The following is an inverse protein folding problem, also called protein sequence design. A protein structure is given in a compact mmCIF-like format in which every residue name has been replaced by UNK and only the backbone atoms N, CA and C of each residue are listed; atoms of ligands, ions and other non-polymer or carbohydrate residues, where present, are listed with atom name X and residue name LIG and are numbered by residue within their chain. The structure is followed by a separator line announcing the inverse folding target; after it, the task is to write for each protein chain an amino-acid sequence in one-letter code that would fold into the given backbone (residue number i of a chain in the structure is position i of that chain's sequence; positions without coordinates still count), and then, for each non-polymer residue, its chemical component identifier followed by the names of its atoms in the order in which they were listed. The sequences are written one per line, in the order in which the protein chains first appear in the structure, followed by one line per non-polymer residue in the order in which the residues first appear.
data_IF_267086664163
#
_entry.id   IF_267086664163
#
_cell.length_a   1.000
_cell.length_b   1.000
_cell.length_c   1.000
_cell.angle_alpha   90.00
_cell.angle_beta   90.00
_cell.angle_gamma   90.00
#
_symmetry.space_group_name_H-M   'P 1'
#
loop_
_entity.id
_entity.type
_entity.pdbx_description
1 polymer ?
#
# COMPACT_ATOMS: atom_id res chain seq x y z
N UNK A 1 -50.33 53.81 35.46
CA UNK A 1 -50.99 52.81 36.04
C UNK A 1 -50.68 51.46 35.63
N UNK A 2 -50.67 50.80 36.67
CA UNK A 2 -51.18 49.39 37.24
C UNK A 2 -50.12 48.10 36.33
N UNK A 3 -48.70 47.77 37.04
CA UNK A 3 -48.79 46.68 38.13
C UNK A 3 -49.68 45.43 37.45
N UNK A 4 -48.29 44.30 37.72
CA UNK A 4 -48.48 43.32 38.72
C UNK A 4 -47.04 42.11 38.43
N UNK A 5 -46.24 41.81 39.21
CA UNK A 5 -45.38 41.08 39.36
C UNK A 5 -45.98 39.32 39.61
N UNK A 6 -44.61 38.69 39.27
CA UNK A 6 -45.08 37.20 39.45
C UNK A 6 -43.90 36.52 39.11
N UNK A 7 -43.28 36.36 40.55
CA UNK A 7 -42.45 35.52 40.52
C UNK A 7 -42.24 33.75 40.50
N UNK A 8 -41.52 33.53 40.01
CA UNK A 8 -41.73 31.74 39.80
C UNK A 8 -39.89 31.42 39.77
N UNK A 9 -39.56 30.62 41.08
CA UNK A 9 -38.67 30.02 41.14
C UNK A 9 -38.63 28.87 40.57
N UNK A 10 -38.05 28.50 39.52
CA UNK A 10 -38.39 26.22 39.26
C UNK A 10 -36.48 26.35 39.37
N UNK A 11 -36.19 25.71 40.21
CA UNK A 11 -34.70 24.74 40.00
C UNK A 11 -34.53 23.76 39.61
N UNK A 12 -34.14 23.68 38.15
CA UNK A 12 -33.88 22.49 37.21
C UNK A 12 -32.61 21.84 37.32
N UNK A 13 -32.13 21.36 37.70
CA UNK A 13 -30.96 21.03 37.66
C UNK A 13 -29.74 20.47 36.32
N UNK A 14 -29.18 20.73 35.88
CA UNK A 14 -28.35 20.62 34.67
C UNK A 14 -26.92 19.28 35.31
N UNK A 15 -27.76 18.07 34.57
CA UNK A 15 -27.27 17.35 34.71
C UNK A 15 -26.58 17.31 32.83
N UNK A 16 -25.18 16.63 33.85
CA UNK A 16 -24.21 16.59 32.95
C UNK A 16 -24.52 16.13 31.22
N UNK A 17 -24.37 16.92 30.35
CA UNK A 17 -24.72 16.04 29.21
C UNK A 17 -23.57 15.37 28.49
N UNK A 18 -23.51 13.92 29.10
CA UNK A 18 -23.04 12.67 28.32
C UNK A 18 -22.94 12.98 26.82
N UNK A 19 -21.22 13.24 26.91
CA UNK A 19 -21.31 13.46 25.09
C UNK A 19 -21.59 11.61 24.68
N UNK A 20 -23.04 11.59 24.13
CA UNK A 20 -22.96 10.60 23.48
C UNK A 20 -21.80 10.63 22.33
N UNK A 21 -20.91 9.49 22.91
CA UNK A 21 -20.09 9.10 21.61
C UNK A 21 -20.47 8.63 20.52
N UNK A 22 -21.22 9.18 19.30
CA UNK A 22 -21.46 8.58 18.32
C UNK A 22 -20.98 7.24 17.54
N UNK A 23 -21.30 6.43 17.90
CA UNK A 23 -20.84 5.04 17.48
C UNK A 23 -20.66 4.95 16.30
N UNK A 24 -19.23 4.72 15.71
CA UNK A 24 -18.68 4.57 14.51
C UNK A 24 -18.26 5.48 13.61
N UNK A 25 -17.97 6.71 14.23
CA UNK A 25 -16.92 7.73 14.09
C UNK A 25 -15.24 7.54 14.31
N UNK A 26 -14.83 7.73 13.72
CA UNK A 26 -13.12 8.07 13.75
C UNK A 26 -12.60 9.40 14.19
N UNK A 27 -12.00 9.27 15.37
CA UNK A 27 -11.24 10.70 15.44
C UNK A 27 -10.45 11.19 14.44
N UNK A 28 -10.77 12.50 14.21
CA UNK A 28 -9.77 13.40 13.25
C UNK A 28 -8.59 14.12 13.89
N UNK A 29 -7.46 13.38 13.86
CA UNK A 29 -6.38 14.17 14.39
C UNK A 29 -5.36 14.17 13.49
N UNK A 30 -5.57 13.55 12.09
CA UNK A 30 -4.46 13.86 10.82
C UNK A 30 -4.45 15.00 10.38
N UNK A 31 -2.83 15.51 10.28
CA UNK A 31 -2.66 16.52 9.53
C UNK A 31 -2.17 15.87 8.05
N UNK A 32 -1.42 16.77 7.31
CA UNK A 32 -0.56 16.65 5.92
C UNK A 32 0.44 15.78 6.14
N UNK A 33 1.74 16.21 7.53
CA UNK A 33 2.76 15.74 7.64
C UNK A 33 2.00 14.14 8.36
N UNK A 34 1.04 13.95 9.07
CA UNK A 34 1.14 12.61 9.16
C UNK A 34 0.77 11.69 8.12
N UNK A 35 -0.17 12.18 7.45
CA UNK A 35 -0.48 11.32 5.80
C UNK A 35 0.68 11.02 4.97
N UNK A 36 1.84 11.96 5.17
CA UNK A 36 2.84 11.74 4.42
C UNK A 36 3.66 10.64 5.07
N UNK A 37 3.98 10.72 6.45
CA UNK A 37 4.62 9.78 7.07
C UNK A 37 4.40 8.50 7.06
N UNK A 38 2.50 8.67 6.92
CA UNK A 38 2.31 7.12 7.04
C UNK A 38 2.13 6.40 5.49
N UNK A 39 1.94 7.75 4.27
CA UNK A 39 2.44 7.29 3.35
C UNK A 39 3.77 6.36 2.97
N UNK A 40 4.72 7.29 3.21
CA UNK A 40 6.08 7.41 2.89
C UNK A 40 6.77 6.06 3.74
N UNK A 41 5.89 5.55 4.84
CA UNK A 41 6.34 4.59 5.60
C UNK A 41 5.55 2.75 5.52
N UNK A 42 4.23 3.32 4.77
CA UNK A 42 3.69 2.30 4.28
C UNK A 42 4.33 1.51 2.78
N UNK A 43 4.64 2.81 1.69
CA UNK A 43 5.26 2.60 0.62
C UNK A 43 6.48 1.99 0.77
N UNK A 44 7.30 2.28 1.93
CA UNK A 44 8.68 1.93 2.36
C UNK A 44 9.90 2.84 1.15
N UNK A 45 10.87 3.86 1.66
CA UNK A 45 11.44 4.29 0.82
C UNK A 45 12.80 3.63 0.20
N UNK A 46 13.06 2.02 0.87
CA UNK A 46 13.63 1.19 1.00
C UNK A 46 12.85 0.23 -0.04
N UNK A 47 11.83 0.26 -0.59
CA UNK A 47 10.98 -0.97 -0.69
C UNK A 47 11.70 -1.81 -2.17
N UNK A 48 12.52 -0.81 -3.21
CA UNK A 48 13.30 -1.77 -4.22
C UNK A 48 14.16 -2.63 -3.92
N UNK A 49 14.82 -2.50 -2.80
CA UNK A 49 15.99 -3.48 -1.90
C UNK A 49 15.96 -4.23 -2.39
N UNK A 50 14.57 -5.18 -1.63
CA UNK A 50 14.25 -6.96 -1.79
C UNK A 50 14.35 -7.00 -3.03
N UNK A 51 13.77 -6.40 -4.00
CA UNK A 51 13.51 -6.90 -5.43
C UNK A 51 14.24 -6.32 -6.58
N UNK A 52 15.10 -5.84 -6.24
CA UNK A 52 16.35 -4.87 -6.93
C UNK A 52 16.67 -6.32 -8.66
N UNK A 53 17.47 -7.12 -7.73
CA UNK A 53 17.86 -8.25 -8.87
C UNK A 53 17.32 -8.78 -9.43
N UNK A 54 15.92 -9.27 -8.69
CA UNK A 54 14.94 -9.40 -9.83
C UNK A 54 14.03 -8.91 -10.99
N UNK A 55 14.12 -7.45 -10.74
CA UNK A 55 13.87 -6.36 -11.56
C UNK A 55 14.79 -6.18 -12.56
N UNK A 56 16.27 -6.39 -12.31
CA UNK A 56 17.09 -5.92 -13.35
C UNK A 56 17.81 -7.25 -14.12
N UNK A 57 17.45 -8.43 -13.75
CA UNK A 57 16.76 -9.87 -14.36
C UNK A 57 16.01 -9.84 -15.84
N UNK A 58 14.83 -9.26 -14.82
CA UNK A 58 13.55 -9.51 -15.96
C UNK A 58 13.59 -8.53 -16.84
N UNK A 59 14.11 -7.07 -16.65
CA UNK A 59 13.93 -6.50 -17.68
C UNK A 59 15.47 -6.04 -18.57
N UNK A 60 16.24 -6.67 -18.45
CA UNK A 60 17.52 -7.25 -19.24
C UNK A 60 18.36 -5.81 -18.79
N UNK A 61 18.40 -5.52 -17.37
CA UNK A 61 19.24 -4.09 -16.93
C UNK A 61 18.73 -3.20 -16.82
N UNK A 62 17.30 -2.74 -17.21
CA UNK A 62 17.01 -1.71 -17.51
C UNK A 62 16.00 -1.37 -16.24
N UNK A 63 16.36 -1.38 -15.08
CA UNK A 63 15.56 -1.69 -13.74
C UNK A 63 15.16 0.30 -13.79
N UNK A 64 15.92 1.27 -13.99
CA UNK A 64 15.68 2.56 -13.34
C UNK A 64 14.32 2.76 -14.25
N UNK A 65 14.11 2.27 -15.48
CA UNK A 65 13.21 2.32 -16.84
C UNK A 65 12.19 1.62 -16.47
N UNK A 66 12.47 0.73 -15.44
CA UNK A 66 10.76 0.16 -15.21
C UNK A 66 10.52 0.81 -13.72
N UNK A 67 11.34 1.73 -13.08
CA UNK A 67 10.52 2.56 -12.04
C UNK A 67 10.59 3.61 -12.53
N UNK A 68 10.82 4.05 -13.63
CA UNK A 68 10.26 5.33 -14.31
C UNK A 68 8.86 5.09 -15.14
N UNK A 69 8.79 3.91 -16.06
CA UNK A 69 7.48 3.56 -16.09
C UNK A 69 6.25 3.09 -15.06
N UNK A 70 6.80 2.59 -13.96
CA UNK A 70 5.76 2.25 -12.68
C UNK A 70 5.52 3.46 -12.38
N UNK A 71 5.99 4.56 -12.38
CA UNK A 71 6.20 6.17 -11.49
C UNK A 71 5.09 6.69 -12.23
N UNK A 72 4.98 6.64 -13.79
CA UNK A 72 4.20 6.83 -14.55
C UNK A 72 2.77 6.31 -14.60
N UNK A 73 2.87 5.49 -14.66
CA UNK A 73 1.49 4.17 -14.52
C UNK A 73 0.82 4.12 -13.56
N UNK A 74 1.47 4.38 -12.18
CA UNK A 74 0.87 4.74 -10.80
C UNK A 74 0.45 5.68 -10.35
N UNK A 75 0.69 7.44 -11.27
CA UNK A 75 0.55 8.19 -11.58
C UNK A 75 -0.54 8.58 -11.80
N UNK A 76 -1.18 7.59 -13.15
CA UNK A 76 -2.14 7.43 -13.46
C UNK A 76 -3.84 7.27 -12.31
N UNK A 77 -3.28 5.79 -11.42
CA UNK A 77 -4.10 5.70 -10.29
C UNK A 77 -3.98 6.33 -9.16
N UNK A 78 -2.98 6.96 -8.61
CA UNK A 78 -2.89 7.68 -7.76
C UNK A 78 -3.72 9.09 -8.54
N UNK A 79 -3.53 9.93 -9.30
CA UNK A 79 -4.51 11.25 -9.87
C UNK A 79 -5.77 10.57 -10.13
N UNK A 80 -6.50 9.12 -10.35
CA UNK A 80 -8.13 8.72 -9.86
C UNK A 80 -8.40 9.05 -8.51
N UNK A 81 -7.39 8.17 -7.46
CA UNK A 81 -7.33 8.17 -6.10
C UNK A 81 -7.76 9.87 -5.62
N UNK A 82 -7.10 10.66 -5.91
CA UNK A 82 -7.05 12.36 -5.58
C UNK A 82 -8.55 12.80 -6.06
N UNK A 83 -9.12 12.55 -7.43
CA UNK A 83 -10.06 13.05 -7.64
C UNK A 83 -11.57 11.58 -7.13
N UNK A 84 -11.22 10.84 -6.66
CA UNK A 84 -12.51 9.96 -5.99
C UNK A 84 -12.55 10.29 -3.84
N UNK A 85 -11.06 10.45 -3.80
CA UNK A 85 -11.31 11.26 -1.95
C UNK A 85 -12.26 12.31 -2.10
N UNK A 86 -11.98 12.88 -3.00
CA UNK A 86 -12.88 14.41 -3.40
C UNK A 86 -14.27 14.46 -2.86
N UNK A 87 -14.76 13.51 -3.64
CA UNK A 87 -16.01 12.88 -4.16
C UNK A 87 -16.49 12.61 -2.68
N UNK A 88 -15.87 11.26 -2.63
CA UNK A 88 -16.43 10.61 -0.94
C UNK A 88 -15.11 10.18 0.30
N UNK A 89 -14.91 11.24 1.15
CA UNK A 89 -13.74 11.49 1.84
C UNK A 89 -13.88 10.55 2.90
N UNK A 90 -14.20 9.19 2.82
CA UNK A 90 -14.48 7.98 4.29
C UNK A 90 -13.48 7.12 3.85
N UNK A 91 -13.59 6.39 4.85
CA UNK A 91 -12.44 4.88 5.31
C UNK A 91 -12.99 4.06 4.33
N UNK A 92 -12.51 3.13 3.51
CA UNK A 92 -12.99 2.38 2.79
C UNK A 92 -11.70 2.58 1.67
N UNK A 93 -11.07 3.15 1.44
CA UNK A 93 -10.91 3.55 -0.07
C UNK A 93 -11.47 2.92 -1.20
N UNK A 94 -10.54 2.27 -2.28
CA UNK A 94 -11.46 1.65 -3.24
C UNK A 94 -12.70 1.09 -3.28
N UNK A 95 -12.94 0.47 -2.55
CA UNK A 95 -14.54 0.06 -2.20
C UNK A 95 -15.40 1.04 -1.73
N UNK A 96 -15.41 1.89 -1.35
CA UNK A 96 -15.93 2.92 -1.27
C UNK A 96 -16.24 3.98 -2.60
N UNK A 97 -15.29 4.09 -3.05
CA UNK A 97 -15.19 4.72 -4.42
C UNK A 97 -15.92 4.07 -5.77
N UNK A 98 -15.55 2.82 -5.55
CA UNK A 98 -16.20 1.94 -6.82
C UNK A 98 -17.81 1.58 -6.67
N UNK A 99 -18.03 1.87 -5.46
CA UNK A 99 -19.49 1.76 -4.37
C UNK A 99 -20.18 2.72 -4.54
N UNK A 100 -19.78 4.29 -4.85
CA UNK A 100 -20.30 5.74 -5.82
C UNK A 100 -19.82 5.41 -6.96
N UNK A 101 -18.88 4.91 -7.54
CA UNK A 101 -18.72 5.54 -9.14
C UNK A 101 -19.69 4.45 -9.91
N UNK A 102 -19.77 3.31 -9.65
CA UNK A 102 -20.12 1.62 -10.24
C UNK A 102 -21.42 1.18 -9.59
N UNK A 103 -21.88 1.51 -8.45
CA UNK A 103 -22.57 1.21 -7.84
C UNK A 103 -22.79 -0.32 -6.90
N UNK A 104 -23.11 -0.83 -5.89
CA UNK A 104 -23.18 -1.21 -4.39
C UNK A 104 -22.18 -3.07 -5.16
N UNK A 105 -22.36 -3.62 -6.31
CA UNK A 105 -21.99 -4.84 -6.61
C UNK A 105 -20.08 -4.70 -6.77
N UNK A 106 -20.19 -3.84 -7.60
CA UNK A 106 -18.83 -3.12 -8.33
C UNK A 106 -17.71 -2.87 -7.21
N UNK A 107 -18.95 -2.34 -6.27
CA UNK A 107 -18.13 -1.83 -4.94
C UNK A 107 -17.39 -2.53 -4.14
N UNK A 108 -18.72 -3.30 -3.71
CA UNK A 108 -18.06 -5.20 -2.93
C UNK A 108 -16.94 -5.86 -3.57
N UNK A 109 -17.15 -5.94 -5.12
CA UNK A 109 -15.84 -6.64 -6.10
C UNK A 109 -14.67 -6.04 -5.67
N UNK A 110 -14.59 -4.51 -6.28
CA UNK A 110 -13.53 -3.32 -5.28
C UNK A 110 -12.78 -3.57 -4.03
N UNK A 111 -13.62 -3.76 -3.41
CA UNK A 111 -13.30 -4.01 -1.59
C UNK A 111 -12.73 -5.49 -1.63
N UNK A 112 -13.60 -6.66 -2.30
CA UNK A 112 -12.81 -7.63 -2.18
C UNK A 112 -11.72 -8.28 -2.86
N UNK A 113 -11.05 -7.85 -4.21
CA UNK A 113 -10.21 -7.34 -4.70
C UNK A 113 -8.88 -6.93 -3.42
N UNK A 114 -9.27 -5.86 -3.18
CA UNK A 114 -8.49 -4.88 -2.42
C UNK A 114 -8.37 -5.34 -0.85
N UNK A 115 -9.21 -6.40 -0.61
CA UNK A 115 -8.82 -7.49 0.50
C UNK A 115 -7.62 -8.44 0.62
N UNK A 116 -7.18 -8.80 -1.09
CA UNK A 116 -6.10 -9.41 -1.36
C UNK A 116 -4.73 -8.64 -0.76
N UNK A 117 -4.73 -7.28 -1.27
CA UNK A 117 -3.53 -6.31 -1.11
C UNK A 117 -3.41 -6.50 0.09
N UNK A 118 -4.31 -5.35 1.48
CA UNK A 118 -3.99 -4.30 2.26
C UNK A 118 -4.32 -5.97 3.11
N UNK A 119 -4.34 -7.08 3.56
CA UNK A 119 -4.37 -8.43 4.31
C UNK A 119 -3.10 -8.98 3.92
N UNK A 120 -2.79 -9.12 2.33
CA UNK A 120 -1.40 -9.77 2.41
C UNK A 120 -0.13 -9.06 1.95
N UNK A 121 -0.33 -7.77 2.00
CA UNK A 121 0.89 -7.32 1.54
C UNK A 121 1.56 -6.92 2.55
N UNK A 122 0.99 -6.61 3.64
CA UNK A 122 1.58 -6.21 5.44
C UNK A 122 2.94 -7.53 5.70
N UNK A 123 1.85 -9.07 4.98
CA UNK A 123 2.70 -10.05 5.81
C UNK A 123 3.67 -10.58 4.81
N UNK A 124 4.00 -9.80 3.44
CA UNK A 124 4.79 -9.63 2.37
C UNK A 124 6.42 -8.48 3.25
N UNK A 125 5.69 -7.32 3.89
CA UNK A 125 6.57 -6.84 4.55
C UNK A 125 7.04 -7.20 5.81
N UNK A 126 6.39 -7.98 6.53
CA UNK A 126 7.18 -8.00 7.71
C UNK A 126 7.87 -10.12 7.19
N UNK A 127 7.58 -10.33 6.01
CA UNK A 127 8.64 -11.71 5.06
C UNK A 127 9.86 -10.84 5.02
N UNK A 128 9.76 -9.62 4.17
CA UNK A 128 11.08 -9.11 4.07
C UNK A 128 12.09 -8.72 5.26
N UNK A 129 11.04 -8.47 6.72
CA UNK A 129 11.64 -8.17 7.97
C UNK A 129 12.33 -9.49 8.52
N UNK A 130 11.83 -10.90 8.32
CA UNK A 130 12.11 -11.87 8.62
C UNK A 130 13.10 -12.49 8.06
N UNK A 131 13.19 -12.09 6.50
CA UNK A 131 14.24 -12.34 5.62
C UNK A 131 15.90 -11.68 6.27
N UNK A 132 15.37 -10.43 5.83
CA UNK A 132 16.56 -9.54 6.57
C UNK A 132 17.37 -9.34 7.67
N UNK A 133 16.58 -9.93 8.94
CA UNK A 133 17.15 -10.45 10.30
C UNK A 133 17.69 -11.80 10.47
N UNK A 134 17.12 -12.54 9.55
CA UNK A 134 17.77 -13.99 9.29
C UNK A 134 19.30 -14.12 8.80
N UNK A 135 19.18 -13.01 7.90
CA UNK A 135 20.49 -12.75 7.01
C UNK A 135 21.82 -12.17 8.43
N UNK A 136 21.57 -11.83 9.25
CA UNK A 136 21.87 -11.17 9.84
C UNK A 136 22.34 -11.87 11.20
N UNK A 137 21.15 -12.60 11.82
CA UNK A 137 21.17 -13.51 12.88
C UNK A 137 20.65 -14.72 12.39
N UNK A 138 21.93 -15.62 11.59
CA UNK A 138 21.13 -17.00 11.32
C UNK A 138 20.63 -18.30 11.78
N UNK A 139 21.07 -18.24 12.86
CA UNK A 139 20.44 -19.10 14.46
C UNK A 139 18.97 -19.15 14.40
N UNK A 140 18.48 -17.89 14.28
CA UNK A 140 17.16 -17.91 14.42
C UNK A 140 16.19 -18.02 12.83
N UNK A 141 15.41 -18.55 13.11
CA UNK A 141 14.57 -19.00 11.52
C UNK A 141 13.80 -17.47 11.40
N UNK A 142 13.62 -17.44 10.14
CA UNK A 142 13.27 -16.32 9.39
C UNK A 142 11.81 -16.06 9.53
N UNK A 143 10.89 -17.42 10.23
CA UNK A 143 9.86 -17.40 10.25
C UNK A 143 9.20 -17.05 11.67
N UNK A 144 10.51 -16.75 12.55
CA UNK A 144 10.44 -16.22 14.07
C UNK A 144 10.30 -14.76 14.01
N UNK A 145 11.31 -14.41 13.36
CA UNK A 145 11.24 -12.81 13.16
C UNK A 145 10.14 -12.35 12.62
N UNK A 146 9.42 -13.19 11.72
CA UNK A 146 8.29 -12.21 11.02
C UNK A 146 7.42 -12.40 12.04
N UNK A 147 7.16 -13.53 12.02
CA UNK A 147 6.27 -13.49 13.88
C UNK A 147 6.26 -12.36 14.80
N UNK A 148 7.96 -12.33 15.17
CA UNK A 148 7.95 -10.83 16.21
C UNK A 148 7.46 -9.77 15.89
N UNK A 149 8.07 -9.75 14.48
CA UNK A 149 7.90 -8.17 13.84
C UNK A 149 6.19 -8.23 13.68
N UNK A 150 5.01 -8.87 13.17
CA UNK A 150 3.78 -9.06 13.64
C UNK A 150 3.03 -8.66 14.82
N UNK A 151 4.00 -9.51 16.19
CA UNK A 151 3.45 -9.06 17.09
C UNK A 151 3.78 -7.81 17.82
N UNK A 152 5.31 -7.10 17.54
CA UNK A 152 5.10 -5.87 18.07
C UNK A 152 4.92 -4.67 17.27
N UNK A 153 4.48 -5.19 16.39
CA UNK A 153 3.82 -3.72 15.12
C UNK A 153 2.41 -4.10 15.74
N UNK A 154 1.66 -5.29 15.83
CA UNK A 154 0.35 -5.35 16.10
C UNK A 154 0.38 -4.17 17.15
N UNK A 155 1.01 -4.65 18.33
CA UNK A 155 0.95 -4.20 19.71
C UNK A 155 1.06 -2.48 19.47
N UNK A 156 1.59 -2.13 18.53
CA UNK A 156 1.70 -0.36 18.36
C UNK A 156 0.96 0.04 17.90
N UNK A 157 0.13 -0.20 16.89
CA UNK A 157 -1.41 -0.33 16.06
C UNK A 157 -2.51 -0.32 17.26
N UNK A 158 -2.41 -1.61 18.43
CA UNK A 158 -3.56 -1.19 19.11
C UNK A 158 -3.37 -0.39 20.35
N UNK A 159 -2.14 0.42 20.38
CA UNK A 159 -1.93 1.48 21.59
C UNK A 159 -2.51 2.70 20.29
N UNK A 160 -2.71 3.12 19.35
CA UNK A 160 -3.58 3.92 18.70
C UNK A 160 -2.58 4.67 17.65
N UNK A 161 -3.45 5.13 16.91
CA UNK A 161 -2.48 6.07 15.79
C UNK A 161 -1.44 7.01 16.04
N UNK A 162 -1.43 7.54 16.91
CA UNK A 162 -0.33 8.62 17.56
C UNK A 162 0.93 8.12 17.94
N UNK A 163 0.95 6.66 18.62
CA UNK A 163 2.03 6.20 18.83
C UNK A 163 2.46 5.48 17.75
N UNK A 164 1.82 4.67 17.28
CA UNK A 164 2.49 4.30 15.84
C UNK A 164 2.84 4.91 15.35
N UNK A 165 2.38 6.35 14.76
CA UNK A 165 3.30 7.76 13.99
C UNK A 165 4.36 8.60 14.64
N UNK A 166 4.23 8.19 15.72
CA UNK A 166 5.47 8.54 16.46
C UNK A 166 7.05 7.64 16.06
N UNK A 167 6.57 6.85 16.41
CA UNK A 167 7.88 5.49 16.22
C UNK A 167 7.88 5.68 14.72
N UNK A 168 7.16 5.58 13.69
CA UNK A 168 6.92 5.42 12.27
C UNK A 168 8.08 6.44 11.85
N UNK A 169 7.31 7.49 12.28
CA UNK A 169 8.63 9.14 12.08
C UNK A 169 9.68 8.41 12.19
N UNK A 170 10.60 8.64 13.32
CA UNK A 170 11.85 8.22 13.43
C UNK A 170 12.41 6.87 12.68
N UNK A 171 11.22 5.79 12.01
CA UNK A 171 11.97 4.66 11.28
C UNK A 171 11.71 5.34 9.81
N UNK A 172 11.35 5.98 9.52
CA UNK A 172 11.09 6.55 8.44
C UNK A 172 12.20 7.61 8.06
N UNK A 173 12.32 8.25 8.47
CA UNK A 173 13.74 9.51 9.09
C UNK A 173 14.85 8.60 9.00
N UNK A 174 15.08 6.92 9.70
CA UNK A 174 16.34 6.47 9.37
C UNK A 174 16.23 5.89 8.19
N UNK A 175 15.39 5.27 8.15
CA UNK A 175 15.19 4.59 6.16
C UNK A 175 16.19 5.82 5.59
N UNK A 176 15.12 7.42 5.53
CA UNK A 176 15.69 8.25 4.57
C UNK A 176 17.24 8.80 4.58
N UNK A 177 18.08 8.83 6.22
CA UNK A 177 19.23 8.77 6.41
C UNK A 177 19.99 7.83 5.87
N UNK A 178 19.63 6.45 5.76
CA UNK A 178 20.14 5.06 5.28
C UNK A 178 20.13 4.72 3.67
N UNK A 179 19.26 5.50 3.35
CA UNK A 179 18.99 5.86 1.51
C UNK A 179 20.07 7.34 1.29
N UNK A 180 19.86 7.93 1.82
CA UNK A 180 20.67 9.15 1.77
C UNK A 180 22.24 9.05 2.14
N UNK A 181 22.94 7.74 2.99
CA UNK A 181 24.28 7.54 3.52
C UNK A 181 24.59 6.63 1.74
N UNK A 182 23.50 5.53 1.30
CA UNK A 182 24.08 4.88 -0.07
C UNK A 182 24.50 5.56 -1.29
N UNK A 183 23.11 6.83 -1.58
CA UNK A 183 23.39 7.31 -2.79
C UNK A 183 24.71 8.10 -2.63
N UNK A 184 25.01 8.65 -1.43
CA UNK A 184 26.49 9.80 -1.16
C UNK A 184 27.53 8.58 -1.78
N UNK A 185 27.30 7.38 -0.95
CA UNK A 185 28.45 6.28 -0.92
C UNK A 185 28.68 6.14 -2.48
N UNK A 186 27.82 5.44 -2.97
CA UNK A 186 27.40 5.36 -4.39
C UNK A 186 27.84 6.04 -5.85
N UNK A 187 27.73 7.96 -5.27
CA UNK A 187 27.80 8.64 -5.79
C UNK A 187 29.72 8.72 -5.43
N UNK A 188 30.27 8.28 -4.73
CA UNK A 188 31.57 8.81 -4.25
C UNK A 188 32.23 7.32 -5.49
N UNK A 189 31.87 6.19 -4.77
CA UNK A 189 32.28 4.98 -5.86
C UNK A 189 32.40 5.10 -7.10
N UNK A 190 31.36 5.41 -7.84
CA UNK A 190 31.33 6.31 -9.08
C UNK A 190 31.95 6.82 -9.63
N UNK A 191 32.61 8.00 -8.99
CA UNK A 191 33.60 9.20 -9.54
C UNK A 191 34.87 8.81 -9.41
N UNK A 192 35.24 7.45 -8.20
CA UNK A 192 36.17 7.36 -8.26
C UNK A 192 37.03 6.22 -8.94
N UNK A 193 35.91 5.22 -8.75
CA UNK A 193 36.25 3.90 -9.47
C UNK A 193 35.68 3.46 -10.53
N UNK A 194 34.41 4.63 -11.04
CA UNK A 194 33.53 4.02 -12.26
C UNK A 194 32.50 3.03 -11.72
N UNK A 195 32.17 3.40 -13.05
CA UNK A 195 30.78 2.49 -13.13
C UNK A 195 31.05 0.97 -13.62
N UNK A 196 30.34 -0.04 -13.00
CA UNK A 196 30.63 -2.04 -13.34
C UNK A 196 30.22 -2.37 -14.48
N UNK A 197 29.18 -1.36 -14.96
CA UNK A 197 28.02 -1.34 -15.97
C UNK A 197 27.97 0.09 -16.89
N UNK A 198 27.41 0.16 -18.34
CA UNK A 198 27.18 1.01 -19.05
C UNK A 198 26.40 2.29 -18.04
N UNK A 199 26.99 3.62 -18.24
CA UNK A 199 25.87 4.48 -17.79
C UNK A 199 24.65 4.83 -18.25
N UNK A 200 24.26 4.37 -19.25
CA UNK A 200 23.11 3.74 -19.83
C UNK A 200 22.10 2.79 -19.64
N UNK A 201 23.05 1.93 -19.72
CA UNK A 201 22.31 0.27 -19.01
C UNK A 201 20.69 0.62 -18.36
N UNK A 202 21.18 1.20 -16.92
CA UNK A 202 19.87 1.13 -16.32
C UNK A 202 18.20 1.98 -16.88
N UNK A 203 18.69 2.69 -17.98
CA UNK A 203 17.62 3.19 -18.60
C UNK A 203 17.57 2.97 -20.36
N UNK A 204 18.54 2.06 -20.91
CA UNK A 204 17.80 1.21 -22.41
C UNK A 204 18.23 -0.03 -22.21
N UNK A 205 18.57 -0.54 -21.11
CA UNK A 205 18.65 -2.26 -20.95
C UNK A 205 20.79 -2.84 -21.59
N UNK A 206 20.80 -3.74 -21.77
CA UNK A 206 21.71 -4.57 -22.38
C UNK A 206 20.55 -5.41 -24.06
N UNK A 207 21.62 -6.08 -24.48
CA UNK A 207 20.99 -7.34 -25.63
C UNK A 207 20.16 -8.19 -25.43
N UNK A 208 19.36 -8.38 -24.05
CA UNK A 208 18.35 -9.04 -23.87
C UNK A 208 16.99 -7.60 -23.72
N UNK A 209 17.09 -7.03 -23.64
CA UNK A 209 16.07 -5.34 -23.88
C UNK A 209 15.23 -5.48 -24.68
N UNK A 210 14.12 -5.26 -23.99
CA UNK A 210 12.71 -5.22 -24.97
C UNK A 210 11.51 -4.90 -24.35
N UNK A 211 10.74 -3.99 -24.70
CA UNK A 211 9.75 -3.19 -24.24
C UNK A 211 8.59 -4.22 -23.31
N UNK A 212 8.08 -5.32 -24.06
CA UNK A 212 7.67 -6.25 -22.79
C UNK A 212 8.34 -6.85 -22.17
N UNK A 213 9.63 -6.95 -21.66
CA UNK A 213 10.26 -7.19 -20.76
C UNK A 213 10.25 -6.37 -19.51
N UNK A 214 10.21 -4.64 -19.97
CA UNK A 214 10.12 -3.96 -19.00
C UNK A 214 8.78 -4.08 -18.76
N UNK A 215 7.83 -3.93 -19.30
CA UNK A 215 6.56 -3.78 -18.67
C UNK A 215 6.40 -5.49 -17.81
N UNK A 216 6.65 -6.34 -18.30
CA UNK A 216 6.61 -7.82 -17.23
C UNK A 216 7.55 -7.31 -16.00
N UNK A 217 8.22 -6.68 -15.85
CA UNK A 217 8.99 -6.44 -14.47
C UNK A 217 8.66 -4.85 -14.01
N UNK A 218 7.59 -4.07 -14.63
CA UNK A 218 6.90 -3.11 -14.05
C UNK A 218 5.58 -4.01 -13.39
N UNK A 219 4.79 -5.25 -13.23
CA UNK A 219 4.15 -5.73 -12.92
C UNK A 219 4.83 -6.21 -11.15
N UNK A 220 6.11 -6.48 -11.13
CA UNK A 220 6.49 -6.72 -9.87
C UNK A 220 7.09 -5.54 -9.67
N UNK A 221 7.31 -4.24 -9.84
CA UNK A 221 7.62 -2.75 -9.82
C UNK A 221 6.59 -2.46 -9.00
N UNK A 222 4.96 -2.63 -9.40
CA UNK A 222 4.21 -1.67 -8.67
C UNK A 222 3.95 -2.65 -7.56
N UNK A 223 4.28 -3.50 -6.78
CA UNK A 223 4.39 -4.00 -5.35
C UNK A 223 5.25 -2.35 -4.54
N UNK A 224 6.61 -2.11 -5.04
CA UNK A 224 7.17 -1.24 -4.58
C UNK A 224 6.41 -0.05 -4.07
N UNK A 225 5.05 0.45 -4.49
CA UNK A 225 4.36 1.60 -4.87
C UNK A 225 3.31 1.20 -4.08
N UNK A 226 3.18 0.08 -3.49
CA UNK A 226 1.66 0.09 -3.08
C UNK A 226 1.79 0.40 -1.09
N UNK A 227 0.69 1.23 -1.19
CA UNK A 227 1.09 1.64 -0.01
C UNK A 227 0.23 3.22 0.08
N UNK A 228 0.80 3.99 -0.99
CA UNK A 228 0.30 5.35 -1.56
C UNK A 228 -1.34 5.93 -1.17
N UNK A 229 -1.88 4.65 -1.66
CA UNK A 229 -3.45 4.48 -1.71
C UNK A 229 -4.09 4.30 -0.73
N UNK A 230 -3.21 4.04 0.58
CA UNK A 230 -3.95 3.41 1.65
C UNK A 230 -3.99 4.81 2.21
N UNK A 231 -3.27 5.96 1.91
CA UNK A 231 -3.45 7.48 2.59
C UNK A 231 -4.79 7.91 1.79
N UNK A 232 -5.92 7.22 0.94
CA UNK A 232 -6.84 7.64 0.99
C UNK A 232 -7.78 6.78 1.99
N UNK A 233 -7.45 5.38 2.95
CA UNK A 233 -7.96 4.80 4.00
C UNK A 233 -8.80 5.91 5.02
N UNK A 234 -7.33 6.48 5.58
CA UNK A 234 -7.51 7.87 6.73
C UNK A 234 -7.81 8.93 6.38
N UNK A 235 -9.10 9.20 5.28
CA UNK A 235 -9.72 10.33 4.81
C UNK A 235 -10.65 10.86 5.74
N UNK A 236 -10.90 10.10 6.75
CA UNK A 236 -12.39 10.54 7.93
C UNK A 236 -11.34 11.25 9.20
N UNK A 237 -10.03 10.36 8.96
CA UNK A 237 -9.34 10.92 10.48
C UNK A 237 -8.71 12.41 10.00
N UNK A 238 -8.52 13.00 9.02
CA UNK A 238 -8.17 13.79 8.45
C UNK A 238 -8.55 14.97 8.79
N UNK A 239 -7.77 16.14 9.41
CA UNK A 239 -8.29 17.39 9.94
C UNK A 239 -7.84 18.24 8.49
N UNK A 240 -9.07 19.66 8.04
CA UNK A 240 -8.80 19.88 6.86
C UNK A 240 -8.89 19.40 5.59
N UNK A 241 -10.09 18.40 5.60
CA UNK A 241 -10.29 17.85 4.16
C UNK A 241 -9.61 17.33 3.46
N UNK A 242 -10.54 16.88 2.50
CA UNK A 242 -10.33 15.47 1.62
C UNK A 242 -8.81 16.07 0.29
N UNK A 243 -8.81 17.40 -0.12
CA UNK A 243 -7.94 17.84 -0.53
C UNK A 243 -6.82 17.90 -0.10
N UNK A 244 -6.27 17.95 1.11
CA UNK A 244 -4.99 17.66 1.94
C UNK A 244 -4.47 16.22 1.79
N UNK A 245 -5.86 15.07 1.67
CA UNK A 245 -5.42 13.76 1.48
C UNK A 245 -5.23 13.58 0.01
N UNK A 246 -5.71 13.38 -1.26
CA UNK A 246 -5.52 14.35 -2.53
C UNK A 246 -3.83 14.32 -2.62
N UNK A 247 -3.76 15.77 -1.86
CA UNK A 247 -2.59 16.11 -2.69
C UNK A 247 -1.10 15.07 -1.78
N UNK A 248 -1.52 14.49 -0.27
CA UNK A 248 -0.67 13.63 0.17
C UNK A 248 -0.51 12.48 -0.67
N UNK A 249 -1.05 11.87 -1.17
CA UNK A 249 -1.21 10.82 -2.06
C UNK A 249 -0.54 10.91 -3.98
N UNK A 250 -0.56 12.36 -3.81
CA UNK A 250 0.30 12.56 -5.27
C UNK A 250 1.46 12.93 -4.81
N UNK A 251 1.63 13.76 -3.82
CA UNK A 251 3.43 13.74 -3.04
C UNK A 251 3.99 12.36 -2.63
N UNK A 252 3.43 11.69 -1.92
CA UNK A 252 3.89 10.67 -1.47
C UNK A 252 4.24 9.71 -2.72
N UNK A 253 3.41 9.93 -4.07
CA UNK A 253 3.77 8.96 -5.43
C UNK A 253 4.84 9.55 -5.63
N UNK A 254 4.82 10.36 -5.85
CA UNK A 254 6.20 11.32 -6.71
C UNK A 254 7.90 11.35 -6.29
N UNK A 255 7.42 11.88 -4.55
CA UNK A 255 8.65 11.42 -3.92
C UNK A 255 9.25 10.01 -3.69
N UNK A 256 8.48 8.91 -3.86
CA UNK A 256 8.63 7.23 -3.54
C UNK A 256 9.32 7.06 -5.40
N UNK A 257 8.72 7.19 -5.82
CA UNK A 257 8.81 7.27 -7.51
C UNK A 257 10.42 7.66 -7.78
N UNK A 258 10.79 9.09 -7.74
CA UNK A 258 11.67 9.68 -7.71
C UNK A 258 13.34 8.89 -6.61
N UNK A 259 12.94 8.72 -5.53
CA UNK A 259 13.86 7.19 -4.19
C UNK A 259 13.83 6.07 -5.45
N UNK A 260 13.03 6.05 -5.87
CA UNK A 260 13.27 4.64 -6.23
C UNK A 260 13.87 4.70 -7.50
N UNK A 261 13.89 5.37 -8.28
CA UNK A 261 14.66 5.58 -10.03
C UNK A 261 16.06 5.87 -9.20
N UNK A 262 16.18 6.71 -8.60
CA UNK A 262 17.62 7.05 -8.35
C UNK A 262 18.51 5.98 -7.38
N UNK A 263 17.73 5.54 -6.18
CA UNK A 263 18.40 4.14 -5.69
C UNK A 263 18.53 2.76 -6.91
N UNK A 264 18.04 2.50 -7.78
CA UNK A 264 17.99 1.49 -8.58
C UNK A 264 19.03 1.78 -9.61
N UNK A 265 18.94 3.08 -10.03
CA UNK A 265 19.77 3.58 -11.06
C UNK A 265 21.17 3.26 -10.46
N UNK A 266 21.40 4.01 -9.54
CA UNK A 266 22.70 3.62 -8.78
C UNK A 266 23.31 2.58 -8.65
N UNK A 267 22.29 1.59 -7.68
CA UNK A 267 22.25 0.00 -7.49
C UNK A 267 22.99 -0.58 -9.12
N UNK A 268 22.11 -1.03 -9.86
CA UNK A 268 22.53 -1.07 -11.29
C UNK A 268 23.62 -0.48 -11.25
N UNK A 269 24.61 0.49 -11.55
CA UNK A 269 25.42 0.96 -12.10
C UNK A 269 26.95 0.44 -11.01
N UNK A 270 26.79 -0.38 -9.59
CA UNK A 270 27.51 -0.97 -8.83
C UNK A 270 27.36 -2.19 -9.35
N UNK A 271 26.15 -2.64 -9.40
CA UNK A 271 26.18 -4.19 -9.74
C UNK A 271 27.25 -4.87 -10.94
N UNK A 272 27.75 -5.64 -9.87
CA UNK A 272 28.97 -6.57 -11.04
C UNK A 272 28.76 -7.81 -11.75
N UNK A 273 27.05 -8.27 -11.44
CA UNK A 273 27.26 -9.55 -12.40
C UNK A 273 25.95 -8.51 -13.69
N UNK A 274 26.20 -9.05 -14.48
CA UNK A 274 24.81 -8.63 -15.92
C UNK A 274 23.59 -9.65 -15.71
N UNK A 275 22.41 -8.86 -16.39
CA UNK A 275 21.26 -9.12 -16.58
C UNK A 275 21.09 -10.68 -16.42
N UNK A 276 21.90 -10.75 -17.47
CA UNK A 276 21.63 -12.21 -17.74
C UNK A 276 22.12 -13.44 -17.35
N UNK A 277 23.43 -12.73 -16.56
CA UNK A 277 23.81 -13.53 -15.22
C UNK A 277 22.68 -14.09 -14.07
N UNK A 278 22.46 -12.73 -13.42
CA UNK A 278 20.86 -12.71 -12.76
C UNK A 278 19.72 -13.25 -12.71
N UNK A 279 19.78 -13.23 -14.43
CA UNK A 279 18.50 -14.80 -14.91
C UNK A 279 18.60 -15.88 -14.87
N UNK A 280 19.88 -15.98 -14.76
CA UNK A 280 20.68 -17.44 -14.48
C UNK A 280 20.49 -18.23 -13.45
N UNK A 281 20.69 -17.08 -12.21
CA UNK A 281 20.76 -17.69 -10.90
C UNK A 281 19.66 -16.96 -9.94
N UNK A 282 18.69 -17.42 -9.77
CA UNK A 282 17.47 -16.77 -8.85
C UNK A 282 17.90 -16.66 -7.41
N UNK A 283 18.59 -17.40 -7.23
CA UNK A 283 19.17 -17.34 -5.75
C UNK A 283 19.70 -15.79 -5.71
N UNK A 284 20.66 -15.78 -6.18
CA UNK A 284 21.33 -14.06 -6.06
C UNK A 284 20.18 -12.98 -6.21
N UNK A 285 19.26 -13.06 -6.80
CA UNK A 285 18.77 -11.95 -7.27
C UNK A 285 18.16 -11.17 -5.98
N UNK A 286 17.87 -11.95 -5.02
CA UNK A 286 17.50 -11.74 -3.76
C UNK A 286 18.61 -10.96 -2.50
N UNK A 287 19.70 -11.22 -3.01
CA UNK A 287 21.01 -10.55 -2.15
C UNK A 287 21.56 -9.12 -3.15
N UNK A 288 21.42 -9.32 -4.47
CA UNK A 288 21.91 -8.56 -5.57
C UNK A 288 21.95 -7.32 -4.95
N UNK A 289 21.27 -6.29 -4.49
CA UNK A 289 21.83 -5.12 -4.59
C UNK A 289 22.65 -5.19 -3.08
N UNK A 290 22.24 -6.22 -1.53
CA UNK A 290 23.32 -6.21 -0.91
C UNK A 290 24.84 -6.43 -1.69
N UNK A 291 24.54 -7.76 -2.60
CA UNK A 291 26.16 -8.03 -2.92
C UNK A 291 26.93 -6.58 -3.46
N UNK A 292 25.84 -6.02 -4.66
CA UNK A 292 26.81 -5.08 -4.85
C UNK A 292 27.46 -3.93 -4.38
N UNK A 293 26.83 -3.48 -3.03
CA UNK A 293 26.86 -2.30 -2.22
C UNK A 293 28.22 -3.09 -1.02
N UNK A 294 28.12 -4.55 -1.09
CA UNK A 294 29.17 -4.80 0.19
C UNK A 294 30.55 -5.15 -1.35
N UNK A 295 30.51 -5.56 -2.23
CA UNK A 295 31.63 -5.12 -3.32
C UNK A 295 32.06 -4.11 -3.70
N UNK A 296 31.21 -3.24 -4.03
CA UNK A 296 31.86 -1.69 -4.43
C UNK A 296 31.95 -0.34 -3.02
N UNK A 297 31.06 -0.78 -2.07
CA UNK A 297 31.59 0.16 -0.68
C UNK A 297 32.16 -0.59 0.54
N UNK A 298 31.52 -1.68 1.08
CA UNK A 298 31.86 -2.65 2.08
C UNK A 298 31.22 -2.98 3.05
N UNK A 299 31.51 -3.74 3.73
CA UNK A 299 30.09 -4.62 4.58
C UNK A 299 29.19 -3.60 5.51
N UNK A 300 29.83 -2.71 6.04
CA UNK A 300 29.72 -1.88 6.99
C UNK A 300 28.25 -1.20 6.02
N UNK A 301 27.97 -0.60 4.93
CA UNK A 301 27.12 -0.41 4.61
C UNK A 301 25.98 -1.07 4.13
N UNK A 302 26.34 -2.22 3.37
CA UNK A 302 25.84 -3.76 3.67
C UNK A 302 24.73 -4.17 4.90
N UNK A 303 25.70 -3.97 6.03
CA UNK A 303 25.14 -4.03 7.04
C UNK A 303 23.90 -3.10 7.77
N UNK A 304 24.48 -1.84 7.15
CA UNK A 304 23.20 -0.53 7.42
C UNK A 304 22.14 -0.98 6.82
N UNK A 305 22.14 -1.02 5.71
CA UNK A 305 21.08 -1.37 4.88
C UNK A 305 20.11 -2.65 4.82
N UNK A 306 20.55 -3.70 5.94
CA UNK A 306 20.07 -4.82 5.71
C UNK A 306 19.29 -4.56 7.21
N UNK A 307 19.82 -3.78 7.99
CA UNK A 307 19.13 -3.21 9.43
C UNK A 307 18.43 -2.34 9.01
N UNK A 308 18.62 -1.17 8.56
CA UNK A 308 17.46 -0.66 7.93
C UNK A 308 16.20 -1.11 7.37
N UNK A 309 16.24 -2.30 6.52
CA UNK A 309 15.85 -2.96 5.64
C UNK A 309 14.83 -3.84 6.37
N UNK A 310 15.24 -4.18 7.57
CA UNK A 310 14.75 -5.44 8.28
C UNK A 310 13.49 -4.46 9.28
N UNK A 311 13.95 -3.51 9.94
CA UNK A 311 13.20 -2.53 10.52
C UNK A 311 12.55 -1.82 9.43
N UNK A 312 12.62 -1.19 8.87
CA UNK A 312 11.51 -0.36 8.15
C UNK A 312 10.36 -1.10 7.54
N UNK A 313 10.63 -2.46 6.66
CA UNK A 313 9.61 -3.54 6.21
C UNK A 313 8.44 -4.16 7.23
N UNK A 314 9.26 -3.82 8.52
CA UNK A 314 8.60 -4.05 9.79
C UNK A 314 7.53 -2.97 10.25
N UNK A 315 7.74 -1.76 10.05
CA UNK A 315 7.27 -0.31 10.18
C UNK A 315 6.03 -0.09 8.75
N UNK A 316 6.72 -0.61 7.77
CA UNK A 316 5.53 -0.55 6.28
C UNK A 316 4.62 -1.69 6.54
N UNK A 317 4.85 -2.50 7.24
CA UNK A 317 3.82 -3.73 7.36
C UNK A 317 2.54 -2.87 8.43
N UNK A 318 3.45 -1.92 9.21
CA UNK A 318 2.51 -1.55 10.62
C UNK A 318 1.34 -0.91 9.80
N UNK A 319 1.79 0.34 9.05
CA UNK A 319 0.78 1.10 8.51
C UNK A 319 0.25 0.49 7.77
N UNK A 320 0.21 -0.93 6.70
CA UNK A 320 -0.63 -1.34 6.13
C UNK A 320 -1.25 -2.15 6.84
N UNK A 321 -1.29 -2.71 8.01
CA UNK A 321 -2.44 -3.71 8.77
C UNK A 321 -2.83 -2.42 9.13
N UNK A 322 -2.34 -1.33 9.56
CA UNK A 322 -3.57 0.23 9.99
C UNK A 322 -4.70 0.10 8.35
N UNK A 323 -3.90 0.52 7.94
CA UNK A 323 -4.87 0.22 6.15
C UNK A 323 -5.74 -0.63 5.99
N UNK A 324 -4.92 -2.16 6.74
CA UNK A 324 -5.84 -3.37 5.73
C UNK A 324 -7.18 -3.13 7.19
N UNK A 325 -7.38 -2.98 8.41
CA UNK A 325 -8.30 -2.74 9.35
C UNK A 325 -9.58 -1.91 8.95
N UNK A 326 -8.91 -0.68 8.70
CA UNK A 326 -10.09 0.45 8.23
C UNK A 326 -10.60 -0.14 7.38
N UNK A 327 -10.16 -1.04 5.85
CA UNK A 327 -10.86 -1.22 5.11
C UNK A 327 -12.17 -2.19 5.41
N UNK A 328 -11.25 -2.95 6.42
CA UNK A 328 -12.41 -4.36 7.00
C UNK A 328 -13.48 -3.23 8.04
N UNK A 329 -13.18 -2.89 8.26
CA UNK A 329 -13.96 -1.78 9.29
C UNK A 329 -14.93 -1.22 8.76
N UNK A 330 -14.40 -0.62 7.35
CA UNK A 330 -15.57 0.05 6.42
C UNK A 330 -16.53 -1.06 5.69
N UNK A 331 -15.85 -1.97 5.15
CA UNK A 331 -16.97 -3.17 4.92
C UNK A 331 -17.65 -3.22 5.98
N UNK A 332 -17.64 -4.20 7.13
CA UNK A 332 -18.50 -4.36 7.86
C UNK A 332 -19.30 -3.12 8.58
N UNK A 333 -18.85 -1.79 8.65
CA UNK A 333 -19.93 -0.90 8.85
C UNK A 333 -21.16 -0.63 7.45
N UNK A 334 -20.87 -1.09 6.63
CA UNK A 334 -21.63 -1.38 5.65
C UNK A 334 -22.40 -2.69 5.40
N UNK A 335 -22.47 -3.71 6.54
CA UNK A 335 -22.83 -5.05 6.68
C UNK A 335 -22.64 -5.66 5.08
N UNK A 336 -21.20 -5.62 4.97
CA UNK A 336 -20.51 -6.60 3.89
C UNK A 336 -19.67 -7.87 4.55
N UNK A 337 -19.31 -7.26 5.60
CA UNK A 337 -18.36 -8.12 6.89
C UNK A 337 -19.76 -7.98 8.04
N UNK A 338 -19.10 -9.05 8.77
CA UNK A 338 -19.72 -9.36 10.63
C UNK A 338 -19.51 -7.69 11.11
N UNK A 339 -20.61 -7.44 11.34
CA UNK A 339 -20.86 -6.05 12.36
C UNK A 339 -20.12 -5.94 13.63
N UNK A 340 -19.31 -6.80 14.29
CA UNK A 340 -18.97 -7.00 14.83
C UNK A 340 -17.78 -6.32 14.60
N UNK A 341 -16.55 -6.48 13.50
CA UNK A 341 -15.76 -5.46 13.35
C UNK A 341 -16.19 -4.28 12.86
N UNK A 342 -16.95 -3.63 12.65
CA UNK A 342 -17.40 -2.29 12.96
C UNK A 342 -17.25 -1.59 13.87
N UNK A 343 -17.30 -1.99 15.44
CA UNK A 343 -16.59 -1.37 16.20
C UNK A 343 -15.60 -0.85 16.23
N UNK A 344 -15.67 0.42 17.43
CA UNK A 344 -14.84 1.65 17.46
C UNK A 344 -14.48 1.34 18.89
N UNK A 345 -13.79 1.16 19.38
CA UNK A 345 -12.93 1.34 20.40
C UNK A 345 -12.62 2.92 21.34
N UNK A 346 -13.85 3.26 22.56
CA UNK A 346 -14.25 4.38 23.07
C UNK A 346 -12.58 5.30 23.29
N UNK A 347 -11.52 4.41 24.02
CA UNK A 347 -10.44 5.22 24.36
C UNK A 347 -9.51 5.78 23.04
N UNK A 348 -8.95 4.63 22.32
CA UNK A 348 -7.84 4.60 21.50
C UNK A 348 -8.63 5.40 20.20
N UNK A 349 -9.96 5.28 19.93
CA UNK A 349 -10.82 5.50 18.83
C UNK A 349 -10.15 4.89 17.39
N UNK A 350 -10.01 3.19 17.45
CA UNK A 350 -9.66 2.58 16.47
C UNK A 350 -10.17 1.50 16.52
N UNK A 351 -10.40 1.06 15.18
CA UNK A 351 -11.31 -0.38 14.78
C UNK A 351 -10.50 -1.81 15.36
N UNK A 352 -10.27 -2.11 16.82
CA UNK A 352 -9.48 -2.93 17.85
C UNK A 352 -9.61 -3.94 16.85
N UNK A 353 -11.12 -4.70 17.00
CA UNK A 353 -11.22 -6.16 16.22
C UNK A 353 -11.40 -6.46 14.74
N UNK A 354 -11.24 -5.02 14.23
CA UNK A 354 -10.92 -4.89 12.76
C UNK A 354 -9.34 -5.05 12.39
N UNK A 355 -8.58 -4.46 12.93
CA UNK A 355 -6.88 -4.77 13.25
C UNK A 355 -6.06 -5.82 13.23
N UNK A 356 -7.10 -6.34 14.80
CA UNK A 356 -6.76 -7.86 15.07
C UNK A 356 -7.16 -8.92 14.08
N UNK A 357 -8.62 -9.16 13.45
CA UNK A 357 -9.00 -9.80 12.53
C UNK A 357 -7.66 -9.66 11.43
N UNK A 358 -7.38 -8.73 10.89
CA UNK A 358 -6.45 -8.68 9.66
C UNK A 358 -4.83 -9.27 10.36
N UNK A 359 -4.46 -9.01 11.55
CA UNK A 359 -3.00 -8.58 12.21
C UNK A 359 -3.36 -10.67 12.17
N UNK A 360 -4.35 -11.19 12.43
CA UNK A 360 -4.41 -12.86 12.23
C UNK A 360 -4.27 -13.27 11.01
N UNK A 361 -4.96 -12.66 10.07
CA UNK A 361 -4.75 -13.11 8.87
C UNK A 361 -3.63 -13.07 8.43
N UNK A 362 -2.77 -11.55 8.10
CA UNK A 362 -1.27 -11.63 8.16
C UNK A 362 -0.52 -12.41 8.53
N UNK A 363 -0.48 -12.34 9.97
CA UNK A 363 0.51 -13.54 11.00
C UNK A 363 0.30 -14.79 10.22
N UNK A 364 -0.67 -15.82 10.18
CA UNK A 364 -0.66 -17.13 9.19
C UNK A 364 -0.07 -16.99 7.98
N UNK A 365 -0.36 -15.99 7.25
CA UNK A 365 0.04 -15.62 6.06
C UNK A 365 1.51 -15.46 5.96
N UNK A 366 2.04 -14.25 6.53
CA UNK A 366 3.14 -14.51 6.72
C UNK A 366 4.32 -15.60 7.49
N UNK A 367 3.86 -16.07 8.20
CA UNK A 367 4.67 -17.33 8.64
C UNK A 367 4.13 -18.88 7.99
N UNK A 368 3.27 -18.58 6.98
CA UNK A 368 2.92 -20.12 6.32
C UNK A 368 4.17 -19.58 5.15
N UNK A 369 4.12 -18.59 4.63
CA UNK A 369 5.32 -18.19 3.81
C UNK A 369 6.82 -17.91 3.92
N UNK A 370 6.79 -17.69 5.23
CA UNK A 370 8.26 -17.88 5.81
C UNK A 370 9.13 -18.89 6.27
N UNK A 371 7.98 -20.06 6.19
CA UNK A 371 8.48 -21.66 6.07
C UNK A 371 8.66 -22.13 4.66
N UNK A 372 8.44 -21.44 3.79
CA UNK A 372 8.47 -22.02 2.21
C UNK A 372 9.30 -21.57 1.41
N UNK A 373 10.29 -21.97 0.60
CA UNK A 373 11.08 -21.42 -0.43
C UNK A 373 10.49 -20.55 -1.49
N UNK A 374 9.55 -20.89 -2.01
CA UNK A 374 8.48 -20.13 -3.19
C UNK A 374 7.47 -19.12 -2.35
N UNK A 375 7.65 -19.45 -0.80
CA UNK A 375 6.06 -18.38 -0.25
C UNK A 375 6.47 -16.99 -0.80
N UNK A 376 7.58 -16.17 -0.44
CA UNK A 376 7.22 -14.83 -0.98
C UNK A 376 6.92 -14.80 -2.42
N UNK A 377 7.28 -15.26 -3.12
CA UNK A 377 6.74 -15.52 -5.14
C UNK A 377 5.50 -15.76 -5.01
N UNK A 378 4.71 -16.75 -4.19
CA UNK A 378 3.46 -16.50 -3.83
C UNK A 378 2.57 -15.18 -3.38
N UNK A 379 3.29 -15.21 -2.38
CA UNK A 379 2.66 -13.52 -1.72
C UNK A 379 2.39 -12.51 -2.74
N UNK A 380 3.53 -12.07 -3.23
CA UNK A 380 4.08 -11.09 -4.11
C UNK A 380 2.70 -11.08 -5.35
N UNK A 381 2.63 -12.10 -5.66
CA UNK A 381 1.67 -12.78 -7.34
C UNK A 381 0.08 -12.59 -6.45
N UNK A 382 0.04 -12.85 -5.58
CA UNK A 382 -1.31 -12.87 -4.83
C UNK A 382 -2.13 -11.64 -4.88
N UNK A 383 -0.97 -10.48 -3.80
CA UNK A 383 -1.03 -9.11 -3.63
C UNK A 383 -1.26 -8.33 -4.91
N UNK A 384 -0.23 -8.44 -6.15
CA UNK A 384 -0.22 -7.34 -7.25
C UNK A 384 -1.57 -8.02 -8.00
N UNK A 385 -2.57 -9.07 -8.41
CA UNK A 385 -3.62 -9.34 -8.83
C UNK A 385 -4.66 -8.54 -8.47
N UNK A 386 -4.45 -8.70 -7.11
CA UNK A 386 -5.44 -8.19 -5.83
C UNK A 386 -5.08 -6.77 -5.99
N UNK A 387 -4.61 -5.93 -6.49
CA UNK A 387 -4.49 -3.99 -6.12
C UNK A 387 -4.76 -4.14 -7.27
N UNK A 388 -3.97 -4.88 -8.89
CA UNK A 388 -4.25 -4.16 -9.76
C UNK A 388 -5.94 -4.23 -10.25
N UNK A 389 -6.01 -5.08 -9.92
CA UNK A 389 -7.50 -5.09 -10.18
C UNK A 389 -8.62 -4.26 -9.49
N UNK A 390 -8.51 -4.74 -8.03
CA UNK A 390 -9.21 -3.29 -7.80
C UNK A 390 -8.48 -1.20 -8.37
N UNK A 391 -7.40 -1.37 -8.61
CA UNK A 391 -7.16 0.10 -9.31
C UNK A 391 -7.80 0.32 -10.67
N UNK A 392 -7.99 -1.08 -11.05
CA UNK A 392 -9.11 -1.16 -12.60
C UNK A 392 -9.96 -0.55 -12.30
N UNK A 393 -10.55 -0.96 -11.20
CA UNK A 393 -12.23 -0.72 -10.62
C UNK A 393 -12.31 0.79 -10.28
N UNK A 394 -10.87 1.38 -9.84
CA UNK A 394 -10.81 2.56 -8.85
C UNK A 394 -11.02 3.72 -10.21
N UNK A 395 -10.58 3.28 -11.40
CA UNK A 395 -10.21 3.84 -13.14
C UNK A 395 -11.88 4.05 -13.29
N UNK A 396 -12.38 2.90 -13.27
CA UNK A 396 -13.96 2.68 -13.92
C UNK A 396 -14.94 3.36 -13.11
N UNK A 397 -14.66 3.89 -11.79
CA UNK A 397 -15.14 4.91 -10.82
C UNK A 397 -15.39 6.00 -11.25
N UNK A 398 -14.08 6.71 -11.63
CA UNK A 398 -14.29 8.04 -12.33
C UNK A 398 -14.84 8.55 -13.16
N UNK A 399 -15.04 7.32 -14.41
CA UNK A 399 -15.48 7.04 -15.37
C UNK A 399 -17.42 7.25 -15.01
N UNK A 400 -17.57 6.09 -14.36
CA UNK A 400 -18.98 6.36 -13.95
C UNK A 400 -19.26 7.56 -13.25
N UNK A 401 -18.49 8.11 -12.10
CA UNK A 401 -19.16 9.39 -11.47
C UNK A 401 -18.85 11.14 -12.43
N UNK A 402 -17.87 11.06 -12.94
CA UNK A 402 -18.16 12.41 -13.55
C UNK A 402 -18.48 12.40 -15.00
N UNK A 403 -19.06 11.01 -15.89
CA UNK A 403 -18.99 11.07 -17.05
C UNK A 403 -20.48 10.59 -17.36
N UNK A 404 -20.17 9.19 -16.45
CA UNK A 404 -21.56 8.61 -16.74
C UNK A 404 -23.19 9.32 -15.98
N UNK A 405 -22.92 9.54 -14.52
CA UNK A 405 -23.65 9.69 -13.25
C UNK A 405 -23.37 11.22 -13.38
N UNK A 406 -22.36 11.71 -14.30
CA UNK A 406 -22.78 13.26 -14.13
C UNK A 406 -22.85 14.29 -12.96
N UNK A 407 -22.84 13.46 -11.80
CA UNK A 407 -23.04 14.29 -10.52
C UNK A 407 -22.17 15.16 -9.50
N UNK A 408 -20.53 15.59 -10.51
CA UNK A 408 -20.27 17.09 -9.84
C UNK A 408 -20.06 17.63 -10.91
N UNK A 409 -21.21 18.23 -12.36
CA UNK A 409 -21.50 18.96 -13.11
C UNK A 409 -20.44 18.37 -14.48
N UNK A 410 -19.87 19.09 -15.54
CA UNK A 410 -19.38 18.87 -17.22
C UNK A 410 -18.57 18.02 -16.69
N UNK A 411 -17.66 17.06 -17.18
CA UNK A 411 -17.07 16.47 -17.13
C UNK A 411 -15.38 17.15 -17.81
N UNK A 412 -14.57 17.07 -17.37
CA UNK A 412 -13.27 17.18 -17.87
C UNK A 412 -12.81 16.54 -18.73
N UNK A 413 -12.58 16.18 -20.17
CA UNK A 413 -12.21 15.00 -20.70
C UNK A 413 -10.87 14.56 -20.33
N UNK A 414 -9.64 15.48 -20.15
CA UNK A 414 -8.93 14.28 -19.87
C UNK A 414 -8.34 14.15 -18.23
N UNK A 415 -9.23 15.01 -17.72
CA UNK A 415 -9.04 14.28 -16.32
C UNK A 415 -10.35 13.00 -15.68
N UNK A 416 -11.19 13.08 -16.86
CA UNK A 416 -12.28 11.97 -15.60
C UNK A 416 -12.44 11.27 -16.97
N UNK A 417 -11.55 11.11 -18.49
CA UNK A 417 -11.75 10.17 -19.52
C UNK A 417 -10.56 9.81 -19.96
N UNK A 418 -9.55 10.33 -20.30
CA UNK A 418 -8.60 10.53 -20.88
C UNK A 418 -7.42 9.32 -19.95
N UNK A 419 -6.91 10.21 -18.83
CA UNK A 419 -6.58 9.60 -17.41
C UNK A 419 -6.56 8.30 -17.21
N UNK A 420 -8.06 7.82 -16.58
CA UNK A 420 -8.45 7.11 -16.23
C UNK A 420 -8.81 6.23 -17.30
N UNK A 421 -8.82 6.10 -18.84
CA UNK A 421 -9.01 4.95 -19.49
C UNK A 421 -7.78 4.27 -19.91
N UNK A 422 -6.48 5.59 -20.20
CA UNK A 422 -5.18 4.87 -20.30
C UNK A 422 -4.43 4.65 -19.00
N UNK A 423 -4.95 4.77 -17.88
CA UNK A 423 -4.31 4.57 -16.20
C UNK A 423 -4.97 2.83 -16.50
N UNK A 424 -6.49 2.12 -16.75
CA UNK A 424 -6.60 1.28 -16.83
C UNK A 424 -6.63 0.44 -17.90
N UNK A 425 -6.19 1.04 -18.70
CA UNK A 425 -6.09 0.03 -20.13
C UNK A 425 -3.98 -0.55 -20.05
N UNK A 426 -3.05 0.15 -19.33
CA UNK A 426 -1.95 -0.35 -18.94
C UNK A 426 -2.08 -1.52 -17.43
N UNK A 427 -2.87 -0.86 -16.98
CA UNK A 427 -3.32 -1.71 -15.68
C UNK A 427 -3.29 -3.09 -16.35
N UNK A 428 -4.48 -3.34 -17.16
CA UNK A 428 -5.18 -4.66 -17.72
C UNK A 428 -4.03 -5.50 -18.43
N UNK A 429 -2.96 -4.82 -19.35
CA UNK A 429 -1.54 -4.81 -19.97
C UNK A 429 -0.53 -5.49 -19.01
N UNK A 430 -0.93 -4.71 -17.85
CA UNK A 430 0.28 -5.71 -16.72
C UNK A 430 -0.05 -6.30 -15.85
N UNK A 431 -1.69 -6.73 -16.05
CA UNK A 431 -2.39 -8.14 -15.60
C UNK A 431 -2.23 -9.22 -16.57
N UNK A 432 -2.32 -8.80 -17.80
CA UNK A 432 -2.18 -9.98 -18.89
C UNK A 432 -0.55 -10.44 -18.71
N UNK A 433 0.26 -10.03 -18.49
CA UNK A 433 1.86 -10.10 -18.40
C UNK A 433 2.47 -10.47 -16.82
N UNK A 434 1.33 -10.64 -16.34
CA UNK A 434 1.69 -10.80 -15.30
C UNK A 434 1.93 -12.89 -15.24
N UNK A 435 2.27 -13.50 -13.58
CA UNK A 435 2.50 -15.07 -13.88
C UNK A 435 0.82 -15.66 -13.97
N UNK A 436 1.32 -16.52 -14.80
CA UNK A 436 0.25 -17.44 -14.78
C UNK A 436 -0.69 -17.68 -13.24
N UNK A 437 0.20 -18.35 -12.60
CA UNK A 437 -0.11 -18.48 -10.89
C UNK A 437 -0.57 -17.24 -10.32
N UNK A 438 -0.38 -15.91 -10.72
CA UNK A 438 -1.33 -14.98 -10.27
C UNK A 438 -2.61 -15.01 -10.46
N UNK A 439 -2.54 -14.93 -12.37
CA UNK A 439 -3.87 -14.96 -12.73
C UNK A 439 -4.84 -15.93 -12.42
N UNK A 440 -4.51 -17.51 -12.18
CA UNK A 440 -5.38 -18.21 -11.59
C UNK A 440 -5.58 -17.89 -10.06
N UNK A 441 -4.96 -17.52 -9.10
CA UNK A 441 -5.38 -17.07 -7.76
C UNK A 441 -6.72 -16.09 -8.05
N UNK A 442 -5.66 -14.76 -8.54
CA UNK A 442 -7.25 -13.54 -8.61
C UNK A 442 -8.22 -14.14 -9.34
N UNK A 443 -8.16 -15.06 -10.53
CA UNK A 443 -9.35 -15.35 -10.96
C UNK A 443 -10.27 -16.57 -10.03
N UNK A 444 -9.44 -16.99 -9.26
CA UNK A 444 -10.57 -17.61 -8.36
C UNK A 444 -11.02 -17.45 -7.06
N UNK A 445 -10.43 -15.94 -6.31
CA UNK A 445 -10.86 -14.88 -5.83
C UNK A 445 -12.27 -14.20 -5.91
N UNK A 446 -11.60 -13.73 -7.28
CA UNK A 446 -13.04 -13.19 -7.82
C UNK A 446 -13.94 -14.09 -8.16
N UNK A 447 -13.93 -15.18 -8.93
CA UNK A 447 -15.45 -16.36 -8.50
C UNK A 447 -15.58 -16.08 -7.57
N UNK A 448 -14.69 -16.18 -6.28
CA UNK A 448 -15.23 -16.40 -4.95
C UNK A 448 -16.08 -14.71 -4.15
N UNK A 449 -15.51 -14.32 -5.18
CA UNK A 449 -16.26 -13.00 -4.64
C UNK A 449 -17.45 -12.88 -4.94
N UNK A 450 -17.59 -12.81 -6.39
CA UNK A 450 -19.39 -13.16 -7.05
C UNK A 450 -20.04 -14.26 -6.60
N UNK A 451 -19.90 -15.28 -6.11
CA UNK A 451 -20.54 -15.86 -5.62
C UNK A 451 -21.28 -15.35 -4.03
N UNK A 452 -20.27 -14.88 -2.88
CA UNK A 452 -20.46 -14.36 -2.21
C UNK A 452 -21.55 -13.06 -1.99
N UNK A 453 -21.35 -12.11 -3.54
CA UNK A 453 -22.17 -11.03 -3.64
C UNK A 453 -23.57 -11.82 -4.26
N UNK A 454 -23.29 -12.93 -4.71
CA UNK A 454 -25.01 -13.68 -5.46
C UNK A 454 -25.74 -13.96 -4.27
N UNK A 455 -24.82 -14.37 -3.26
CA UNK A 455 -25.60 -14.79 -2.15
C UNK A 455 -26.05 -13.80 -1.14
N UNK A 456 -25.65 -12.88 -0.94
CA UNK A 456 -25.64 -11.91 -0.40
C UNK A 456 -27.03 -11.17 -1.01
N UNK A 457 -26.93 -11.19 -2.13
CA UNK A 457 -28.10 -10.37 -2.93
C UNK A 457 -28.89 -11.37 -3.25
N UNK A 458 -29.32 -12.30 -2.88
CA UNK A 458 -30.24 -13.45 -2.64
C UNK A 458 -30.82 -13.54 -1.28
N UNK A 459 -30.36 -13.11 -0.18
CA UNK A 459 -30.28 -12.97 1.12
C UNK A 459 -31.05 -11.71 1.32
N UNK A 460 -30.95 -11.10 0.67
CA UNK A 460 -31.62 -9.25 0.87
C UNK A 460 -33.07 -9.04 0.27
N UNK A 461 -33.50 -9.73 -1.15
CA UNK A 461 -34.42 -9.97 -1.50
C UNK A 461 -35.41 -10.08 -0.64
N UNK A 462 -35.37 -10.76 0.72
CA UNK A 462 -36.29 -11.32 1.79
C UNK A 462 -36.53 -10.44 3.08
N UNK A 463 -35.86 -9.03 3.00
CA UNK A 463 -36.06 -8.21 3.76
C UNK A 463 -36.49 -6.76 3.44
N UNK A 464 -36.82 -6.40 2.34
CA UNK A 464 -37.80 -5.25 2.40
C UNK A 464 -38.81 -5.24 1.33
N UNK A 465 -39.83 -5.37 2.47
CA UNK A 465 -40.73 -5.11 2.14
C UNK A 465 -41.40 -3.44 2.55
N UNK A 466 -41.66 -2.64 2.05
CA UNK A 466 -41.51 -1.38 2.43
C UNK A 466 -43.01 -0.78 3.41
N UNK A 467 -42.36 -0.20 4.60
CA UNK A 467 -44.03 0.65 5.38
C UNK A 467 -43.65 1.77 4.67
#
# INVERSE_FOLDING_TARGET
MTSVSGSGTGAGGGGPSGSSVEEGKLRRTLGFRDLVVYGLLFIAPMAPVGIFGTLDAKSGGSVALVYIVATVVMGFTAFSYAQMVRVAPFAGSVFTYARKGLGEGAGFIAGWMAMLDYLLIPAVAYLFSGIAMNALVPEVSRWVWTAIAVLVTTLLNLWGVRAAARVGFAVLAMEIVVLLVFVVSAVVVLVRDGAQRGWLTPLTGDAAFSMAAVLGAVSVAVLSYLGFDAIASFAEEVTGGSRKVARAVLFCLVLAGSLFIVQTYLAALLEPMSSAELAADPAAQGSAFYDAVDASVGTWLHDLVAVSKAIGAAFAALAGQAAAGRLVFAMARERRLPHLLAKVDPKSGVPRLAILGAAIVTLVAAVWAARRDDGLNHLVSVVDIGALTAFVLLHASVVGWFVVRRMSGPPVWWKHVLFPVVGAGVLVAVIVEATTSAQVVGLCWLAVGFVVLAVQGAGGRGMERPQ
#
